data_IF_941422374973
#
_entry.id   IF_941422374973
#
_cell.length_a   1.000
_cell.length_b   1.000
_cell.length_c   1.000
_cell.angle_alpha   90.00
_cell.angle_beta   90.00
_cell.angle_gamma   90.00
#
_symmetry.space_group_name_H-M   'P 1'
#
loop_
_entity.id
_entity.type
_entity.pdbx_description
1 polymer ?
#
# COMPACT_ATOMS: atom_id res chain seq x y z
N UNK A 1 -16.43 -18.81 15.55
CA UNK A 1 -15.72 -18.21 16.22
C UNK A 1 -15.61 -17.30 15.52
N UNK A 2 -16.54 -16.46 15.68
CA UNK A 2 -16.07 -15.22 15.41
C UNK A 2 -15.41 -14.14 16.85
N UNK A 3 -14.21 -14.28 16.92
CA UNK A 3 -13.46 -12.86 17.64
C UNK A 3 -13.82 -11.87 17.17
N UNK A 4 -14.00 -10.39 17.46
CA UNK A 4 -13.59 -9.44 16.34
C UNK A 4 -12.46 -9.63 16.09
N UNK A 5 -12.21 -9.69 14.78
CA UNK A 5 -10.69 -9.36 14.34
C UNK A 5 -10.19 -7.82 14.38
N UNK A 6 -9.30 -7.64 15.46
CA UNK A 6 -8.59 -5.99 15.43
C UNK A 6 -7.50 -5.95 15.11
N UNK A 7 -6.77 -4.57 14.50
CA UNK A 7 -5.70 -4.18 14.42
C UNK A 7 -4.87 -4.78 13.26
N UNK A 8 -3.84 -5.49 13.38
CA UNK A 8 -3.03 -6.24 12.18
C UNK A 8 -4.13 -7.71 11.90
N UNK A 9 -4.93 -8.04 12.56
CA UNK A 9 -5.25 -9.38 12.39
C UNK A 9 -6.52 -9.46 11.30
N UNK A 10 -7.04 -7.85 11.42
CA UNK A 10 -7.74 -7.73 10.32
C UNK A 10 -7.70 -7.01 9.27
N UNK A 11 -6.38 -6.42 8.97
CA UNK A 11 -5.79 -5.78 8.00
C UNK A 11 -5.07 -7.22 7.12
N UNK A 12 -4.71 -8.28 7.97
CA UNK A 12 -4.13 -9.51 7.24
C UNK A 12 -5.11 -10.26 6.71
N UNK A 13 -6.71 -10.53 7.01
CA UNK A 13 -7.45 -11.03 6.27
C UNK A 13 -7.87 -10.24 5.69
N UNK A 14 -8.22 -9.07 5.65
CA UNK A 14 -8.93 -8.13 3.99
C UNK A 14 -7.35 -8.09 3.29
N UNK A 15 -6.21 -8.57 3.30
CA UNK A 15 -5.21 -8.85 2.18
C UNK A 15 -5.55 -9.33 1.69
N UNK A 16 -5.74 -10.97 2.41
CA UNK A 16 -5.80 -12.23 1.73
C UNK A 16 -7.20 -12.32 1.03
N UNK A 17 -8.25 -11.75 1.63
CA UNK A 17 -9.15 -11.68 0.93
C UNK A 17 -9.29 -11.38 -0.67
N UNK A 18 -8.81 -9.90 -0.25
CA UNK A 18 -8.28 -9.44 -1.85
C UNK A 18 -7.13 -9.96 -2.63
N UNK A 19 -6.48 -10.68 -2.50
CA UNK A 19 -5.53 -11.77 -2.90
C UNK A 19 -6.01 -13.00 -3.69
N UNK A 20 -6.92 -13.43 -3.10
CA UNK A 20 -7.59 -14.42 -3.20
C UNK A 20 -8.78 -14.31 -4.64
N UNK A 21 -8.83 -12.93 -4.41
CA UNK A 21 -10.21 -12.64 -6.03
C UNK A 21 -8.85 -13.15 -7.45
N UNK A 22 -9.53 -13.24 -8.48
CA UNK A 22 -8.71 -13.93 -9.60
C UNK A 22 -8.37 -12.41 -10.08
N UNK A 23 -9.12 -11.19 -10.14
CA UNK A 23 -9.27 -10.30 -10.93
C UNK A 23 -9.19 -8.94 -9.35
N UNK A 24 -8.18 -8.13 -9.23
CA UNK A 24 -8.85 -6.59 -8.57
C UNK A 24 -8.01 -5.60 -8.65
N UNK A 25 -8.18 -4.27 -8.35
CA UNK A 25 -7.57 -2.77 -8.22
C UNK A 25 -7.72 -2.10 -6.80
N UNK A 26 -6.45 -2.16 -6.50
CA UNK A 26 -6.56 -1.51 -4.81
C UNK A 26 -6.54 -0.29 -5.48
N UNK A 27 -7.23 1.01 -4.96
CA UNK A 27 -6.66 2.57 -5.01
C UNK A 27 -6.58 2.69 -3.97
N UNK A 28 -5.29 3.43 -3.38
CA UNK A 28 -4.34 4.15 -2.02
C UNK A 28 -5.12 5.35 -2.67
N UNK A 29 -6.09 6.35 -2.41
CA UNK A 29 -5.66 7.51 -2.53
C UNK A 29 -5.28 8.73 -1.56
N UNK A 30 -4.29 9.55 -1.94
CA UNK A 30 -3.77 10.65 -0.74
C UNK A 30 -2.71 10.22 -0.05
N UNK A 31 -2.03 9.14 -0.86
CA UNK A 31 -0.88 8.31 0.30
C UNK A 31 0.65 9.21 0.43
N UNK A 32 0.59 10.97 1.10
CA UNK A 32 1.20 11.23 1.27
C UNK A 32 1.95 11.26 2.33
N UNK A 33 1.83 10.70 3.28
CA UNK A 33 2.47 10.16 4.73
C UNK A 33 3.21 9.05 4.66
N UNK A 34 4.49 9.00 4.11
CA UNK A 34 5.38 8.01 4.08
C UNK A 34 5.76 6.87 4.91
N UNK A 35 5.52 8.46 6.50
CA UNK A 35 6.55 7.18 7.47
C UNK A 35 4.91 6.05 7.93
N UNK A 36 3.97 6.74 7.98
CA UNK A 36 2.55 5.41 8.22
C UNK A 36 3.03 4.16 6.89
N UNK A 37 2.94 4.12 5.85
CA UNK A 37 3.28 3.05 4.72
C UNK A 37 4.74 2.74 4.38
N UNK A 38 6.04 3.05 4.31
CA UNK A 38 7.29 2.88 4.68
C UNK A 38 8.75 3.01 5.70
N UNK A 39 8.32 3.84 5.88
CA UNK A 39 9.55 4.59 6.44
C UNK A 39 9.78 4.28 7.72
N UNK A 40 10.62 3.03 8.21
CA UNK A 40 10.84 2.11 9.01
C UNK A 40 11.29 3.20 9.90
N UNK A 41 11.24 4.37 10.68
CA UNK A 41 11.89 4.82 11.54
C UNK A 41 11.71 4.43 13.03
N UNK A 42 12.60 3.69 13.82
CA UNK A 42 12.33 2.62 14.63
C UNK A 42 12.32 1.29 14.92
N UNK A 43 11.88 0.72 16.13
CA UNK A 43 11.55 -0.25 16.79
C UNK A 43 9.78 -0.84 16.29
N UNK A 44 8.94 -0.04 15.32
CA UNK A 44 7.97 -0.44 14.59
C UNK A 44 8.23 -1.95 13.58
N UNK A 45 7.32 -2.98 14.78
CA UNK A 45 7.34 -4.21 13.67
C UNK A 45 6.56 -4.61 12.69
N UNK A 46 5.73 -3.69 12.12
CA UNK A 46 5.22 -3.87 10.78
C UNK A 46 4.63 -2.22 10.42
N UNK A 47 4.36 -2.05 9.07
CA UNK A 47 4.30 -1.11 8.89
C UNK A 47 2.82 -1.32 7.89
N UNK A 48 2.23 -0.14 7.24
CA UNK A 48 0.65 -0.49 6.20
C UNK A 48 1.03 -1.25 5.04
N UNK A 49 2.53 -0.76 4.82
CA UNK A 49 2.71 -1.69 3.70
C UNK A 49 2.79 -3.12 3.92
N UNK A 50 2.88 -3.91 4.65
CA UNK A 50 3.07 -5.49 4.97
C UNK A 50 1.57 -5.76 5.28
N UNK A 51 0.67 -5.18 5.00
CA UNK A 51 -0.86 -5.68 5.03
C UNK A 51 -1.46 -5.15 4.04
N UNK A 52 -0.79 -4.20 2.41
CA UNK A 52 -0.97 -4.13 1.11
C UNK A 52 -0.73 -5.47 -0.08
N UNK A 53 -2.58 -6.00 -0.64
CA UNK A 53 -2.16 -7.49 -1.38
C UNK A 53 -1.01 -6.85 -2.26
N UNK A 54 -0.25 -8.05 -2.50
CA UNK A 54 0.74 -8.74 -3.26
C UNK A 54 0.27 -10.34 -4.34
N UNK A 55 0.42 -10.09 -5.55
CA UNK A 55 -0.34 -11.23 -6.00
C UNK A 55 0.35 -10.92 -7.98
N UNK A 56 -0.03 -12.34 -8.47
CA UNK A 56 0.29 -12.27 -9.79
C UNK A 56 -0.54 -11.41 -10.70
N UNK A 57 -2.12 -11.53 -9.89
CA UNK A 57 -3.03 -11.12 -10.91
C UNK A 57 -3.74 -10.46 -9.92
N UNK A 58 -3.42 -8.94 -10.35
CA UNK A 58 -3.83 -8.23 -9.09
C UNK A 58 -3.01 -6.56 -9.31
N UNK A 59 -3.25 -5.51 -9.23
CA UNK A 59 -2.48 -4.19 -8.81
C UNK A 59 -3.13 -3.23 -8.00
N UNK A 60 -1.81 -2.39 -7.36
CA UNK A 60 -2.05 -1.23 -6.53
C UNK A 60 -2.10 0.33 -7.12
N UNK A 61 -3.20 0.83 -7.00
CA UNK A 61 -2.53 2.34 -7.89
C UNK A 61 -2.34 3.35 -6.46
N UNK A 62 -1.41 3.83 -6.12
CA UNK A 62 -0.85 4.94 -5.71
C UNK A 62 -1.48 6.23 -6.52
N UNK A 63 -2.05 7.23 -5.50
CA UNK A 63 -2.17 8.50 -6.13
C UNK A 63 -1.50 9.42 -4.47
N UNK A 64 -0.29 10.06 -4.94
CA UNK A 64 0.47 10.78 -3.55
C UNK A 64 0.80 12.20 -4.35
N UNK A 65 1.00 12.97 -3.56
CA UNK A 65 1.54 14.66 -3.80
C UNK A 65 3.19 14.32 -3.06
N UNK A 66 3.13 13.34 -2.30
CA UNK A 66 4.89 13.22 -2.21
C UNK A 66 5.64 12.40 -3.30
N UNK A 67 6.79 13.17 -3.50
CA UNK A 67 7.24 12.10 -4.88
C UNK A 67 8.25 11.46 -4.53
N UNK A 68 8.15 11.50 -3.37
CA UNK A 68 9.41 10.34 -2.93
C UNK A 68 8.69 9.05 -3.24
N UNK A 69 7.28 8.86 -2.94
CA UNK A 69 6.65 7.72 -2.61
C UNK A 69 7.22 6.93 -3.92
N UNK A 70 7.30 7.03 -5.34
CA UNK A 70 7.78 7.14 -6.50
C UNK A 70 9.22 5.76 -6.20
N UNK A 71 10.41 5.89 -4.86
CA UNK A 71 11.23 5.34 -4.84
C UNK A 71 11.37 4.16 -3.77
N UNK A 72 10.33 4.70 -2.68
CA UNK A 72 10.56 3.85 -1.39
C UNK A 72 9.59 3.51 -1.22
N UNK A 73 8.52 3.21 -2.17
CA UNK A 73 7.33 2.09 -1.62
C UNK A 73 6.84 2.08 -3.13
N UNK A 74 6.81 2.38 -4.16
CA UNK A 74 6.81 1.78 -5.54
C UNK A 74 8.24 2.31 -6.19
N UNK A 75 7.84 0.92 -6.84
CA UNK A 75 9.56 1.06 -7.92
C UNK A 75 9.47 2.44 -8.43
N UNK A 76 10.38 3.20 -8.78
CA UNK A 76 10.42 4.07 -10.00
C UNK A 76 10.06 3.69 -11.23
N UNK A 77 9.91 2.81 -11.69
CA UNK A 77 9.97 2.76 -13.26
C UNK A 77 8.55 2.56 -13.33
N UNK A 78 7.37 2.46 -12.19
CA UNK A 78 6.33 1.96 -11.85
C UNK A 78 5.52 3.60 -11.40
N UNK A 79 5.96 4.49 -11.34
CA UNK A 79 5.49 5.73 -10.81
C UNK A 79 5.68 6.96 -12.14
N UNK A 80 4.31 7.54 -12.43
CA UNK A 80 4.37 8.81 -12.79
C UNK A 80 4.17 9.82 -11.94
N UNK A 81 5.36 10.60 -12.58
CA UNK A 81 5.09 12.02 -12.06
C UNK A 81 4.67 13.41 -12.93
N UNK A 82 3.45 13.99 -12.50
CA UNK A 82 2.88 14.89 -13.01
C UNK A 82 3.56 15.79 -13.22
N UNK A 83 4.54 16.17 -13.90
CA UNK A 83 5.06 17.47 -14.11
C UNK A 83 3.96 18.62 -14.70
N UNK A 84 3.47 19.91 -14.63
CA UNK A 84 3.06 21.20 -15.08
C UNK A 84 4.31 21.41 -16.19
N UNK A 85 3.77 21.54 -17.63
CA UNK A 85 4.82 21.85 -18.54
C UNK A 85 4.85 23.45 -18.14
N UNK A 86 5.88 24.30 -18.06
CA UNK A 86 5.48 26.05 -17.60
C UNK A 86 5.67 26.26 -18.89
#
# INVERSE_FOLDING_TARGET
>A
LAGSLDGAELLTAVRERIEADPCWLLVLNSADDLKLFGSRTGDEARTLSDFIPRGPVGTVLWTSREKRIGGSLVGAQRAINQTSPV
#
